data_IF_382397257027
#
_entry.id   IF_382397257027
#
_cell.length_a   1.000
_cell.length_b   1.000
_cell.length_c   1.000
_cell.angle_alpha   90.00
_cell.angle_beta   90.00
_cell.angle_gamma   90.00
#
_symmetry.space_group_name_H-M   'P 1'
#
loop_
_entity.id
_entity.type
_entity.pdbx_description
1 polymer ?
#
# COMPACT_ATOMS: atom_id res chain seq x y z
N UNK A 1 -18.08 -1.92 -14.62
CA UNK A 1 -16.64 -2.54 -15.39
C UNK A 1 -17.14 -2.63 -17.08
N UNK A 2 -16.75 -1.25 -17.76
CA UNK A 2 -17.08 -1.99 -19.63
C UNK A 2 -16.11 -2.31 -20.10
N UNK A 3 -16.53 -3.47 -20.69
CA UNK A 3 -16.07 -4.10 -21.69
C UNK A 3 -15.03 -3.52 -22.96
N UNK A 4 -13.61 -4.13 -21.96
CA UNK A 4 -12.49 -3.67 -22.46
C UNK A 4 -12.50 -4.87 -23.73
N UNK A 5 -12.13 -4.63 -25.30
CA UNK A 5 -12.10 -5.67 -26.23
C UNK A 5 -10.25 -5.58 -27.04
N UNK A 6 -10.54 -6.94 -27.81
CA UNK A 6 -9.55 -6.74 -28.76
C UNK A 6 -9.91 -5.95 -30.34
N UNK A 7 -9.82 -5.38 -30.78
CA UNK A 7 -10.80 -4.71 -32.13
C UNK A 7 -10.85 -5.59 -33.29
N UNK A 8 -9.53 -6.49 -33.66
CA UNK A 8 -9.46 -7.31 -34.36
C UNK A 8 -10.37 -8.60 -33.76
N UNK A 9 -10.88 -8.90 -33.22
CA UNK A 9 -11.80 -10.31 -32.63
C UNK A 9 -13.23 -9.27 -32.53
N UNK A 10 -13.62 -8.24 -31.91
CA UNK A 10 -14.83 -7.86 -32.04
C UNK A 10 -15.29 -7.24 -33.19
N UNK A 11 -14.59 -6.97 -34.06
CA UNK A 11 -14.81 -6.78 -35.60
C UNK A 11 -15.40 -8.03 -36.34
N UNK A 12 -14.24 -9.25 -35.55
CA UNK A 12 -14.61 -10.52 -36.53
C UNK A 12 -15.74 -11.30 -36.25
N UNK A 13 -16.19 -11.12 -34.78
CA UNK A 13 -17.27 -11.47 -34.20
C UNK A 13 -18.58 -10.62 -34.30
N UNK A 14 -18.48 -9.38 -35.32
CA UNK A 14 -19.78 -8.81 -35.25
C UNK A 14 -20.27 -7.69 -34.27
N UNK A 15 -19.11 -7.20 -32.86
CA UNK A 15 -19.94 -6.96 -32.08
C UNK A 15 -19.80 -5.19 -31.99
N UNK A 16 -19.07 -5.04 -32.94
CA UNK A 16 -18.66 -3.60 -33.31
C UNK A 16 -18.26 -3.76 -34.34
N UNK A 17 -18.83 -2.47 -35.03
CA UNK A 17 -18.07 -2.42 -36.07
C UNK A 17 -16.61 -1.34 -36.42
N UNK A 18 -15.91 -1.48 -37.22
CA UNK A 18 -14.57 -0.25 -37.30
C UNK A 18 -15.16 1.23 -37.45
N UNK A 19 -16.23 1.53 -37.61
CA UNK A 19 -16.49 3.05 -37.23
C UNK A 19 -16.53 3.07 -36.01
N UNK A 20 -17.17 2.17 -35.61
CA UNK A 20 -17.94 2.74 -33.90
C UNK A 20 -16.55 2.09 -33.15
N UNK A 21 -15.54 1.35 -33.56
CA UNK A 21 -14.01 1.44 -32.72
C UNK A 21 -13.77 2.93 -32.66
N UNK A 22 -13.62 3.64 -33.85
CA UNK A 22 -13.02 4.45 -33.77
C UNK A 22 -13.69 5.40 -33.07
N UNK A 23 -15.04 6.02 -33.09
CA UNK A 23 -15.62 6.90 -32.82
C UNK A 23 -16.17 6.80 -31.62
N UNK A 24 -16.52 5.69 -30.61
CA UNK A 24 -17.04 5.34 -29.30
C UNK A 24 -15.92 4.86 -28.25
N UNK A 25 -14.42 4.40 -28.88
CA UNK A 25 -13.84 3.73 -27.97
C UNK A 25 -11.92 4.54 -28.15
N UNK A 26 -11.91 4.62 -27.14
CA UNK A 26 -10.21 4.88 -26.63
C UNK A 26 -9.57 4.21 -26.50
N UNK A 27 -8.67 4.23 -27.55
CA UNK A 27 -7.14 3.13 -27.52
C UNK A 27 -6.57 2.84 -26.31
N UNK A 28 -6.47 2.33 -25.67
CA UNK A 28 -5.71 1.27 -24.70
C UNK A 28 -4.27 0.94 -24.79
N UNK A 29 -3.95 0.16 -25.36
CA UNK A 29 -2.71 -0.83 -25.55
C UNK A 29 -3.22 -0.64 -27.69
N UNK A 30 -1.81 -1.71 -28.23
CA UNK A 30 -1.83 -2.00 -29.53
C UNK A 30 -3.30 -2.86 -29.97
N UNK A 31 -4.21 -2.45 -30.40
CA UNK A 31 -5.94 -3.30 -30.96
C UNK A 31 -6.33 -3.49 -29.81
N UNK A 32 -6.07 -2.52 -28.55
CA UNK A 32 -7.13 -3.14 -27.30
C UNK A 32 -7.92 -1.75 -26.98
N UNK A 33 -8.90 -1.85 -26.99
CA UNK A 33 -9.83 -1.05 -26.54
C UNK A 33 -10.68 -0.78 -25.66
N UNK A 34 -11.21 0.59 -25.50
CA UNK A 34 -12.26 0.94 -23.80
C UNK A 34 -13.16 1.90 -24.36
N UNK A 35 -14.26 1.55 -23.66
CA UNK A 35 -15.23 2.70 -24.59
C UNK A 35 -14.98 4.52 -23.70
N UNK A 36 -14.92 4.90 -25.06
CA UNK A 36 -14.27 6.76 -24.07
C UNK A 36 -15.02 7.36 -22.90
N UNK A 37 -16.08 6.89 -22.73
CA UNK A 37 -17.28 7.56 -21.54
C UNK A 37 -16.75 6.89 -20.22
N UNK A 38 -15.75 5.37 -20.43
CA UNK A 38 -15.11 5.48 -19.48
C UNK A 38 -14.35 5.86 -18.29
N UNK A 39 -14.54 5.93 -16.87
CA UNK A 39 -13.15 6.81 -16.75
C UNK A 39 -11.74 5.82 -16.41
N UNK A 40 -10.76 6.01 -16.29
CA UNK A 40 -9.39 5.43 -16.06
C UNK A 40 -9.45 4.74 -14.84
N UNK A 41 -9.29 3.40 -15.32
CA UNK A 41 -8.96 2.69 -14.31
C UNK A 41 -7.77 1.44 -14.07
N UNK A 42 -6.82 1.15 -12.96
CA UNK A 42 -5.90 0.18 -13.19
C UNK A 42 -6.15 -0.96 -13.65
N UNK A 43 -7.41 -1.32 -12.89
CA UNK A 43 -7.98 -2.49 -12.78
C UNK A 43 -8.51 -2.92 -14.83
N UNK A 44 -9.01 -1.77 -15.62
CA UNK A 44 -9.31 -2.29 -16.93
C UNK A 44 -8.05 -1.88 -17.51
N UNK A 45 -6.72 -1.03 -17.12
CA UNK A 45 -5.50 -0.79 -17.64
C UNK A 45 -4.72 -2.25 -17.76
N UNK A 46 -4.92 -3.06 -16.21
CA UNK A 46 -4.22 -4.50 -16.38
C UNK A 46 -5.15 -5.66 -16.96
N UNK A 47 -6.29 -5.68 -17.35
CA UNK A 47 -7.25 -6.20 -18.22
C UNK A 47 -6.79 -6.10 -19.42
N UNK A 48 -6.51 -4.63 -19.94
CA UNK A 48 -6.28 -4.50 -21.35
C UNK A 48 -4.59 -4.83 -21.73
N UNK A 49 -3.80 -4.99 -20.63
CA UNK A 49 -2.66 -5.56 -20.99
C UNK A 49 -1.85 -7.13 -20.79
N UNK A 50 -3.08 -7.84 -20.67
CA UNK A 50 -3.58 -8.96 -20.38
C UNK A 50 -3.78 -9.44 -21.69
N UNK A 51 -5.21 -8.74 -22.37
CA UNK A 51 -5.44 -9.23 -23.77
C UNK A 51 -4.51 -8.68 -24.59
N UNK A 52 -3.80 -7.42 -24.29
CA UNK A 52 -2.76 -7.05 -25.33
C UNK A 52 -1.33 -8.06 -24.95
N UNK A 53 -1.22 -9.05 -24.13
CA UNK A 53 -0.14 -9.96 -24.23
C UNK A 53 -0.50 -11.08 -25.35
N UNK A 54 -1.38 -11.18 -25.31
CA UNK A 54 -2.71 -12.17 -26.40
C UNK A 54 -2.72 -13.36 -24.98
N UNK A 55 -3.06 -13.13 -24.12
CA UNK A 55 -3.57 -13.63 -23.06
C UNK A 55 -2.98 -14.27 -22.13
N UNK A 56 -1.35 -14.51 -22.39
CA UNK A 56 -0.15 -15.07 -21.72
C UNK A 56 0.66 -14.24 -20.52
N UNK A 57 0.63 -12.92 -20.50
CA UNK A 57 1.49 -11.93 -19.38
C UNK A 57 0.72 -12.16 -18.28
N UNK A 58 1.53 -12.61 -17.00
CA UNK A 58 1.10 -12.45 -15.82
C UNK A 58 1.04 -11.22 -15.06
N UNK A 59 -0.09 -10.57 -14.55
CA UNK A 59 -0.25 -9.09 -14.07
C UNK A 59 0.44 -9.21 -12.58
N UNK A 60 1.34 -8.42 -11.58
CA UNK A 60 1.92 -8.29 -10.90
C UNK A 60 2.53 -6.96 -10.46
N UNK A 61 3.20 -7.31 -9.29
CA UNK A 61 3.59 -5.12 -8.64
C UNK A 61 2.72 -4.58 -8.40
N UNK A 62 2.25 -3.44 -8.83
CA UNK A 62 1.13 -2.59 -8.01
C UNK A 62 0.01 -3.07 -8.75
N UNK A 63 -0.20 -3.06 -9.83
CA UNK A 63 -1.53 -3.63 -10.49
C UNK A 63 -2.14 -5.15 -9.96
N UNK A 64 -1.28 -5.64 -9.81
CA UNK A 64 -1.54 -7.21 -9.00
C UNK A 64 -2.12 -6.56 -7.46
N UNK A 65 -0.90 -5.85 -6.88
CA UNK A 65 -1.11 -5.55 -5.33
C UNK A 65 -2.85 -4.74 -5.35
N UNK A 66 -3.26 -4.28 -5.78
CA UNK A 66 -4.29 -3.51 -6.34
C UNK A 66 -5.65 -4.36 -6.76
N UNK A 67 -5.24 -5.29 -7.64
CA UNK A 67 -6.57 -6.36 -7.94
C UNK A 67 -6.67 -7.09 -6.59
N UNK A 68 -5.50 -7.18 -5.25
CA UNK A 68 -5.84 -7.90 -4.37
C UNK A 68 -6.25 -6.97 -3.48
N UNK A 69 -6.86 -6.17 -3.76
CA UNK A 69 -7.08 -5.10 -2.90
C UNK A 69 -6.45 -4.36 -1.92
N UNK A 70 -5.26 -3.86 -2.11
CA UNK A 70 -4.20 -2.97 -1.65
C UNK A 70 -4.82 -1.72 -1.68
N UNK A 71 -4.89 -0.62 -1.25
CA UNK A 71 -4.98 1.14 -1.52
C UNK A 71 -3.40 1.51 -1.70
N UNK A 72 -3.95 2.62 -2.49
CA UNK A 72 -2.91 3.74 -2.69
C UNK A 72 -1.97 3.41 -3.97
N UNK A 73 -2.81 2.83 -4.60
CA UNK A 73 -2.17 2.17 -5.65
C UNK A 73 -2.78 3.17 -6.67
N UNK A 74 -2.05 4.56 -7.91
CA UNK A 74 -2.43 5.65 -8.60
C UNK A 74 -3.05 4.82 -9.94
N UNK A 75 -4.01 5.36 -10.63
CA UNK A 75 -4.53 4.64 -11.92
C UNK A 75 -3.96 4.83 -12.82
N UNK A 76 -2.92 5.46 -12.97
CA UNK A 76 -1.94 6.05 -13.79
C UNK A 76 -0.80 5.40 -13.76
N UNK A 77 -0.67 4.12 -12.72
CA UNK A 77 0.44 3.33 -12.41
C UNK A 77 0.42 2.42 -13.82
N UNK A 78 1.45 2.28 -14.51
CA UNK A 78 1.86 1.30 -15.48
C UNK A 78 2.08 -0.12 -15.09
N UNK A 79 1.26 -0.42 -15.69
CA UNK A 79 0.47 -2.08 -15.54
C UNK A 79 2.12 -3.40 -15.87
N UNK A 80 2.57 -4.14 -15.18
CA UNK A 80 3.93 -4.47 -15.15
C UNK A 80 3.16 -5.99 -15.62
N UNK A 81 3.98 -6.80 -16.01
CA UNK A 81 3.38 -7.80 -16.72
C UNK A 81 4.95 -8.90 -16.78
N UNK A 82 4.54 -9.96 -15.76
CA UNK A 82 5.48 -11.22 -16.13
C UNK A 82 5.48 -11.20 -17.82
N UNK A 83 5.90 -11.31 -18.66
CA UNK A 83 6.02 -11.67 -20.15
C UNK A 83 6.77 -11.02 -20.94
N UNK A 84 7.98 -12.41 -21.82
CA UNK A 84 8.52 -11.83 -22.37
C UNK A 84 8.35 -11.15 -23.79
N UNK A 85 8.67 -9.91 -24.14
CA UNK A 85 8.50 -9.09 -24.66
C UNK A 85 9.34 -8.08 -24.93
N UNK A 86 10.21 -7.43 -25.97
CA UNK A 86 11.29 -6.84 -26.01
C UNK A 86 10.46 -5.57 -26.98
N UNK A 87 9.44 -5.55 -27.17
CA UNK A 87 8.83 -4.03 -27.89
C UNK A 87 7.46 -4.03 -27.36
N UNK A 88 7.47 -3.47 -26.07
CA UNK A 88 5.99 -2.96 -25.49
C UNK A 88 5.25 -1.94 -25.63
N UNK A 89 4.38 -1.67 -25.62
CA UNK A 89 3.63 -0.53 -25.70
C UNK A 89 3.92 0.51 -24.36
N UNK A 90 3.98 1.83 -24.55
CA UNK A 90 3.55 3.12 -23.64
C UNK A 90 2.24 2.35 -22.35
N UNK A 91 2.97 2.55 -20.85
CA UNK A 91 2.04 1.93 -19.85
C UNK A 91 2.48 0.37 -19.93
N UNK A 92 3.10 -0.54 -20.03
CA UNK A 92 3.48 -1.57 -19.73
C UNK A 92 4.92 -1.49 -20.14
N UNK A 93 4.99 -1.82 -18.23
CA UNK A 93 6.46 -3.28 -18.28
C UNK A 93 6.26 -4.28 -18.20
N UNK A 94 7.11 -4.93 -19.07
CA UNK A 94 7.55 -6.16 -19.65
C UNK A 94 8.91 -6.73 -18.39
N UNK A 95 8.27 -7.72 -17.93
CA UNK A 95 9.34 -8.19 -17.32
C UNK A 95 9.71 -10.39 -17.33
N UNK A 96 10.91 -9.93 -18.14
CA UNK A 96 11.14 -11.30 -18.17
C UNK A 96 11.66 -12.19 -17.44
N UNK A 97 11.24 -12.70 -16.18
CA UNK A 97 11.32 -13.18 -14.95
C UNK A 97 10.25 -14.83 -15.02
N UNK A 98 11.31 -15.22 -14.34
CA UNK A 98 10.54 -16.67 -14.20
C UNK A 98 9.36 -16.93 -13.39
N UNK A 99 8.47 -17.81 -13.39
CA UNK A 99 7.37 -17.40 -12.42
C UNK A 99 6.99 -19.33 -12.44
N UNK A 100 6.16 -19.89 -11.95
CA UNK A 100 5.82 -20.97 -11.70
C UNK A 100 4.77 -20.86 -11.34
N UNK A 101 3.52 -22.25 -11.80
CA UNK A 101 2.61 -22.60 -11.74
C UNK A 101 1.69 -22.23 -10.26
N UNK A 102 1.95 -22.27 -9.24
CA UNK A 102 2.02 -22.16 -8.01
C UNK A 102 1.97 -20.72 -7.22
N UNK A 103 2.20 -19.88 -8.30
CA UNK A 103 2.56 -18.03 -8.11
C UNK A 103 1.74 -17.17 -9.12
N UNK A 104 0.61 -18.03 -9.62
CA UNK A 104 -0.38 -17.70 -10.44
C UNK A 104 -1.68 -17.78 -10.16
N UNK A 105 -2.70 -16.80 -10.28
CA UNK A 105 -4.06 -17.04 -9.94
C UNK A 105 -4.78 -16.04 -10.87
N UNK A 106 -6.16 -16.61 -11.32
CA UNK A 106 -6.90 -16.54 -12.62
C UNK A 106 -8.08 -15.89 -11.27
N UNK A 107 -8.67 -15.10 -11.55
CA UNK A 107 -9.44 -13.84 -11.18
C UNK A 107 -10.51 -14.12 -11.82
N UNK A 108 -10.82 -14.73 -12.94
CA UNK A 108 -12.14 -14.90 -13.88
C UNK A 108 -12.03 -13.75 -14.89
N UNK A 109 -11.14 -12.86 -14.84
CA UNK A 109 -10.73 -11.76 -15.65
C UNK A 109 -9.75 -11.91 -16.64
N UNK A 110 -8.08 -12.30 -16.00
CA UNK A 110 -6.94 -12.06 -15.95
C UNK A 110 -6.19 -13.03 -15.19
N UNK A 111 -5.21 -13.26 -15.46
CA UNK A 111 -3.85 -14.05 -15.02
C UNK A 111 -2.91 -12.94 -14.11
N UNK A 112 -2.95 -13.32 -12.90
CA UNK A 112 -2.15 -11.89 -12.06
C UNK A 112 -1.51 -13.20 -11.27
N UNK A 113 -0.48 -12.48 -10.59
CA UNK A 113 0.25 -13.29 -9.25
C UNK A 113 -0.19 -13.39 -8.18
N UNK A 114 0.38 -14.35 -7.30
CA UNK A 114 -0.48 -14.65 -6.24
C UNK A 114 0.10 -13.29 -5.23
N UNK A 115 -0.72 -13.29 -3.73
CA UNK A 115 -0.03 -12.01 -2.73
C UNK A 115 1.05 -12.48 -3.07
N UNK A 116 1.69 -13.52 -2.46
CA UNK A 116 2.77 -13.75 -1.98
C UNK A 116 4.23 -13.47 -2.97
N UNK A 117 4.00 -13.36 -4.11
CA UNK A 117 4.18 -13.18 -5.33
C UNK A 117 4.52 -11.59 -5.53
N UNK A 118 3.18 -11.43 -5.82
CA UNK A 118 2.97 -9.67 -5.39
C UNK A 118 3.89 -9.33 -4.38
N UNK A 119 4.23 -9.55 -3.58
CA UNK A 119 4.89 -9.08 -2.47
C UNK A 119 6.35 -9.30 -2.43
N UNK A 120 6.55 -10.24 -3.11
CA UNK A 120 8.00 -10.87 -3.95
C UNK A 120 8.51 -9.52 -4.74
N UNK A 121 8.03 -9.10 -6.18
CA UNK A 121 7.77 -8.54 -7.09
C UNK A 121 7.37 -7.02 -6.39
N UNK A 122 6.73 -6.64 -5.67
CA UNK A 122 7.13 -5.07 -5.01
C UNK A 122 8.21 -5.06 -4.49
N UNK A 123 8.79 -5.69 -3.56
CA UNK A 123 10.13 -5.36 -2.71
C UNK A 123 11.10 -5.80 -3.46
N UNK A 124 11.51 -6.44 -4.73
CA UNK A 124 12.50 -6.43 -5.72
C UNK A 124 12.25 -5.53 -6.55
N UNK A 125 11.54 -4.86 -7.19
CA UNK A 125 11.39 -3.62 -8.04
C UNK A 125 10.70 -2.41 -7.86
N UNK A 126 10.25 -1.99 -6.68
CA UNK A 126 10.42 -0.71 -5.68
C UNK A 126 11.36 -0.70 -5.35
N UNK A 127 11.69 1.27 -5.11
CA UNK A 127 12.70 1.76 -3.94
C UNK A 127 12.34 1.16 -2.46
N UNK A 128 13.04 1.14 -1.26
CA UNK A 128 12.70 0.86 -0.09
C UNK A 128 11.78 1.51 0.38
N UNK A 129 11.69 2.30 0.49
CA UNK A 129 10.15 3.06 1.42
C UNK A 129 9.07 3.14 0.15
N UNK A 130 8.83 2.68 -1.10
CA UNK A 130 7.57 2.35 -1.42
C UNK A 130 7.43 1.28 -1.72
N UNK A 131 8.56 -0.03 -1.60
CA UNK A 131 8.02 -1.31 -1.51
C UNK A 131 7.32 -1.06 -0.27
N UNK A 132 8.18 -1.04 1.15
CA UNK A 132 7.38 -0.76 2.52
C UNK A 132 5.54 -0.45 2.72
N UNK A 133 5.88 0.65 1.79
CA UNK A 133 3.98 0.93 1.54
C UNK A 133 3.23 0.25 0.83
N UNK A 134 3.59 0.13 -0.25
CA UNK A 134 3.02 -1.23 -0.96
C UNK A 134 2.71 -2.40 -0.19
N UNK A 135 4.03 -2.98 0.45
CA UNK A 135 3.74 -4.49 1.37
C UNK A 135 2.85 -4.56 2.44
N UNK A 136 2.87 -2.64 3.23
CA UNK A 136 1.95 -2.65 4.07
C UNK A 136 0.54 -2.65 3.74
N UNK A 137 0.14 -2.05 2.84
CA UNK A 137 -1.13 -1.92 1.86
C UNK A 137 -1.60 -3.13 1.95
N UNK A 138 -0.38 -4.14 0.95
CA UNK A 138 -1.36 -5.59 1.13
C UNK A 138 -1.16 -6.09 1.69
N UNK A 139 -0.44 -6.50 2.77
CA UNK A 139 -0.46 -6.98 3.93
C UNK A 139 -2.07 -6.66 5.09
N UNK A 140 -2.02 -5.52 4.85
CA UNK A 140 -3.81 -4.92 5.51
C UNK A 140 -4.40 -5.18 4.84
N UNK A 141 -4.82 -5.39 3.29
CA UNK A 141 -5.86 -6.50 2.61
C UNK A 141 -6.16 -7.38 2.42
N UNK A 142 -5.04 -8.23 2.91
CA UNK A 142 -5.06 -9.96 2.53
C UNK A 142 -4.68 -10.74 4.42
N UNK A 143 -4.44 -9.80 4.77
CA UNK A 143 -3.64 -10.34 6.05
C UNK A 143 -1.94 -11.24 5.84
N UNK A 144 -1.25 -10.92 4.77
CA UNK A 144 0.02 -11.46 4.48
C UNK A 144 1.14 -11.40 5.57
N UNK A 145 2.16 -12.29 5.50
CA UNK A 145 3.08 -12.26 7.20
C UNK A 145 3.96 -12.11 6.10
N UNK A 146 4.99 -11.52 6.88
CA UNK A 146 6.75 -11.77 6.20
C UNK A 146 7.17 -13.39 6.22
N UNK A 147 6.97 -13.70 7.18
CA UNK A 147 6.92 -15.51 7.07
C UNK A 147 6.54 -16.32 5.64
N UNK A 148 5.11 -16.23 5.60
CA UNK A 148 4.56 -16.31 4.47
C UNK A 148 5.09 -16.19 2.80
N UNK A 149 5.77 -14.85 2.90
CA UNK A 149 6.73 -14.94 1.80
C UNK A 149 8.07 -15.30 1.18
N UNK A 150 8.91 -15.91 2.75
CA UNK A 150 9.79 -16.27 2.81
C UNK A 150 10.14 -17.73 2.00
N UNK A 151 9.35 -18.54 1.72
CA UNK A 151 9.41 -20.03 0.60
C UNK A 151 9.99 -19.68 -0.55
N UNK A 152 8.99 -18.04 -1.44
CA UNK A 152 9.36 -17.81 -2.60
C UNK A 152 10.78 -16.83 -2.59
N UNK A 153 11.37 -15.90 -1.60
CA UNK A 153 12.10 -15.53 -1.18
C UNK A 153 13.27 -16.47 -1.61
N UNK A 154 13.43 -17.75 -0.71
CA UNK A 154 14.35 -18.46 -0.97
C UNK A 154 14.80 -19.57 -2.72
N UNK A 155 13.26 -19.39 -2.77
CA UNK A 155 12.99 -20.16 -4.10
C UNK A 155 13.65 -19.36 -5.05
N UNK A 156 14.25 -17.63 -4.88
CA UNK A 156 14.24 -16.54 -5.93
C UNK A 156 15.62 -16.06 -5.08
N UNK A 157 16.16 -16.87 -4.57
CA UNK A 157 17.65 -16.07 -3.69
C UNK A 157 18.75 -15.47 -4.24
N UNK A 158 19.11 -15.54 -5.57
CA UNK A 158 19.39 -15.22 -6.77
C UNK A 158 19.17 -14.00 -7.64
N UNK A 159 18.50 -13.97 -7.32
CA UNK A 159 17.69 -12.77 -7.99
C UNK A 159 17.83 -11.21 -7.65
N UNK A 160 17.66 -10.30 -8.84
CA UNK A 160 17.96 -9.10 -8.54
C UNK A 160 16.97 -8.58 -7.67
N UNK A 161 17.52 -7.67 -6.61
CA UNK A 161 16.56 -7.05 -6.23
C UNK A 161 15.81 -7.74 -4.76
N UNK A 162 16.44 -8.72 -4.79
CA UNK A 162 16.81 -9.50 -2.94
C UNK A 162 16.97 -8.92 -1.95
N UNK A 163 18.10 -8.46 -1.51
CA UNK A 163 18.43 -7.35 -0.36
C UNK A 163 17.42 -6.13 -0.63
N UNK A 164 17.23 -5.65 -1.27
CA UNK A 164 15.61 -4.80 -1.06
C UNK A 164 14.61 -5.56 -0.28
N UNK A 165 14.00 -6.73 -1.00
CA UNK A 165 12.86 -7.42 -0.31
C UNK A 165 13.43 -7.43 0.79
N UNK A 166 14.46 -8.38 1.23
CA UNK A 166 14.74 -8.71 2.74
C UNK A 166 14.88 -7.72 3.91
N UNK A 167 15.15 -6.48 3.16
CA UNK A 167 14.77 -5.21 4.26
C UNK A 167 13.49 -4.50 3.95
N UNK A 168 12.52 -5.05 3.23
CA UNK A 168 10.97 -4.25 2.86
C UNK A 168 10.53 -5.56 3.72
N UNK A 169 10.77 -6.95 3.91
CA UNK A 169 9.82 -7.31 4.86
C UNK A 169 10.39 -7.53 6.76
N UNK A 170 11.68 -6.85 6.50
CA UNK A 170 11.65 -6.55 8.22
C UNK A 170 10.83 -5.42 8.73
N UNK A 171 10.61 -4.69 7.51
CA UNK A 171 10.20 -3.14 7.83
C UNK A 171 8.49 -3.26 7.28
N UNK A 172 7.89 -4.26 6.61
CA UNK A 172 6.69 -4.06 6.70
C UNK A 172 5.83 -4.65 8.19
N UNK A 173 4.55 -3.80 7.80
CA UNK A 173 3.71 -4.11 9.04
C UNK A 173 2.22 -3.38 8.33
N UNK A 174 1.41 -4.62 8.52
CA UNK A 174 -0.26 -4.19 8.11
C UNK A 174 -0.61 -3.69 8.93
N UNK A 175 -0.36 -3.10 9.96
CA UNK A 175 -1.24 -1.93 10.84
C UNK A 175 -1.30 -0.32 9.74
N UNK A 176 0.20 0.06 9.07
CA UNK A 176 0.02 1.20 8.62
C UNK A 176 -1.67 1.13 7.79
N UNK A 177 -2.46 2.05 8.06
CA UNK A 177 -3.56 2.54 6.71
C UNK A 177 -3.12 3.45 5.89
N UNK A 178 -2.25 4.24 5.98
CA UNK A 178 -1.38 5.18 4.83
C UNK A 178 -0.18 4.83 4.25
N UNK A 179 0.39 5.12 3.41
CA UNK A 179 1.63 5.52 2.60
C UNK A 179 2.46 6.13 3.58
N UNK A 180 1.57 7.70 4.14
CA UNK A 180 2.26 8.04 5.52
C UNK A 180 2.19 8.28 6.68
N UNK A 181 1.50 6.74 7.09
CA UNK A 181 1.61 6.31 8.09
C UNK A 181 3.16 5.67 8.16
N UNK A 182 2.80 4.80 7.02
CA UNK A 182 4.01 3.35 6.51
C UNK A 182 5.65 4.56 6.98
N UNK A 183 5.45 5.82 5.94
CA UNK A 183 6.42 6.66 5.93
C UNK A 183 7.39 7.34 7.80
N UNK A 184 5.93 7.61 8.00
CA UNK A 184 6.36 8.42 9.72
C UNK A 184 6.90 7.23 10.75
N UNK A 185 6.36 5.67 10.79
CA UNK A 185 6.38 4.44 11.27
C UNK A 185 8.53 4.33 11.11
N UNK A 186 8.49 3.99 9.64
CA UNK A 186 9.89 4.33 9.21
C UNK A 186 11.01 5.51 9.41
N UNK A 187 10.53 6.36 9.69
CA UNK A 187 11.09 7.88 10.65
C UNK A 187 11.20 7.73 11.66
N UNK A 188 10.62 7.11 12.64
CA UNK A 188 10.47 6.98 14.25
C UNK A 188 11.60 5.66 14.60
N UNK A 189 11.41 4.91 13.38
CA UNK A 189 12.56 3.42 13.46
C UNK A 189 14.00 4.07 13.47
N UNK A 190 14.28 5.04 13.40
CA UNK A 190 15.23 5.77 13.02
C UNK A 190 16.31 6.28 14.24
N UNK A 191 15.11 6.36 15.06
CA UNK A 191 15.90 7.24 16.39
C UNK A 191 15.08 6.34 17.94
N UNK A 192 14.52 5.71 17.80
CA UNK A 192 13.47 5.16 18.37
C UNK A 192 13.16 3.55 18.61
N UNK A 193 12.90 2.43 19.58
CA UNK A 193 12.21 1.37 19.12
C UNK A 193 11.22 0.96 18.57
N UNK A 194 11.17 0.17 17.47
CA UNK A 194 9.59 -0.41 16.49
C UNK A 194 8.38 0.38 17.54
N UNK A 195 8.09 1.05 16.51
CA UNK A 195 6.35 1.49 17.46
C UNK A 195 5.30 1.12 17.12
N UNK A 196 4.31 0.23 17.90
CA UNK A 196 3.57 -0.70 17.81
C UNK A 196 2.56 0.09 16.91
N UNK A 197 1.98 -0.47 15.82
CA UNK A 197 0.67 0.15 15.17
C UNK A 197 -0.64 0.07 15.46
N UNK A 198 -1.68 0.40 15.07
CA UNK A 198 -3.37 0.22 15.34
C UNK A 198 -3.29 0.02 16.89
N UNK A 199 -3.19 1.34 18.01
CA UNK A 199 -3.15 1.06 19.23
C UNK A 199 -4.38 1.14 19.66
N UNK A 200 -5.07 0.37 20.55
CA UNK A 200 -6.62 0.31 21.09
C UNK A 200 -6.73 1.27 22.15
N UNK A 201 -7.53 1.96 22.13
CA UNK A 201 -7.33 3.36 23.83
C UNK A 201 -8.77 2.27 23.80
N UNK A 202 -9.04 1.75 25.00
CA UNK A 202 -10.44 1.30 25.77
C UNK A 202 -10.87 1.66 26.74
N UNK A 203 -11.77 2.02 27.29
CA UNK A 203 -12.73 2.23 28.17
C UNK A 203 -12.45 1.11 29.13
N UNK A 204 -13.05 1.82 30.69
CA UNK A 204 -13.28 1.13 31.86
C UNK A 204 -13.39 -0.06 32.24
N UNK A 205 -14.54 -0.95 30.83
CA UNK A 205 -14.77 -1.41 30.76
C UNK A 205 -14.19 -2.66 29.54
N UNK A 206 -12.91 -1.96 29.60
CA UNK A 206 -12.10 -2.78 28.29
C UNK A 206 -12.84 -2.62 26.30
N UNK A 207 -13.70 -1.86 26.52
CA UNK A 207 -13.95 -1.84 24.97
C UNK A 207 -13.57 -0.79 24.59
N UNK A 208 -13.02 -1.12 23.25
CA UNK A 208 -12.41 -0.23 22.11
C UNK A 208 -13.11 1.07 21.58
N UNK A 209 -12.29 2.63 22.36
CA UNK A 209 -12.54 3.33 21.88
C UNK A 209 -12.58 4.13 20.40
N UNK A 210 -11.37 4.13 20.72
CA UNK A 210 -10.42 4.62 19.49
C UNK A 210 -9.26 3.90 19.04
N UNK A 211 -9.03 4.20 17.96
CA UNK A 211 -7.32 3.36 17.77
C UNK A 211 -6.37 4.26 17.39
N UNK A 212 -5.23 4.76 18.06
CA UNK A 212 -4.31 5.26 17.84
C UNK A 212 -2.94 4.94 16.54
N UNK A 213 -2.87 5.65 15.76
CA UNK A 213 -2.23 4.91 14.18
C UNK A 213 -0.88 4.44 14.67
N UNK A 214 -0.07 5.07 15.41
CA UNK A 214 1.13 4.04 16.21
C UNK A 214 1.70 4.70 17.35
N UNK A 215 2.65 4.21 18.15
CA UNK A 215 3.15 4.70 19.26
C UNK A 215 3.80 3.60 19.92
N UNK A 216 4.34 3.84 21.26
CA UNK A 216 4.65 3.29 22.41
C UNK A 216 3.70 2.99 23.56
N UNK A 217 3.06 1.85 23.93
CA UNK A 217 2.06 1.73 25.41
C UNK A 217 2.22 1.82 26.12
N UNK A 218 3.60 0.85 26.58
CA UNK A 218 4.75 1.05 27.85
C UNK A 218 4.84 2.26 28.36
N UNK A 219 5.26 2.78 27.09
CA UNK A 219 5.22 4.30 27.61
C UNK A 219 4.19 5.47 27.31
N UNK A 220 3.03 4.91 27.34
CA UNK A 220 2.08 6.06 26.28
C UNK A 220 2.40 6.77 25.74
N UNK A 221 2.91 7.06 24.44
CA UNK A 221 3.16 7.64 23.61
C UNK A 221 2.57 7.64 22.49
N UNK A 222 1.90 8.28 22.17
CA UNK A 222 1.21 8.13 20.43
C UNK A 222 1.61 9.33 19.59
N UNK A 223 1.83 8.55 18.44
CA UNK A 223 2.23 9.28 17.48
C UNK A 223 0.76 9.34 15.97
N UNK A 224 0.57 10.19 15.68
CA UNK A 224 -0.45 10.34 14.64
C UNK A 224 -0.40 11.29 13.62
N UNK A 225 -0.70 10.89 12.20
CA UNK A 225 -0.12 11.21 11.10
C UNK A 225 -1.33 12.10 10.61
N UNK A 226 -1.98 13.43 10.64
CA UNK A 226 -3.03 14.39 10.45
C UNK A 226 -2.71 14.32 8.37
N UNK A 227 -3.88 13.84 7.68
CA UNK A 227 -3.46 13.88 6.33
C UNK A 227 -4.40 15.12 6.09
N UNK A 228 -5.60 15.69 6.64
CA UNK A 228 -6.71 16.08 6.28
C UNK A 228 -6.84 17.17 6.69
N UNK A 229 -6.06 18.45 6.75
CA UNK A 229 -6.55 19.68 6.94
C UNK A 229 -7.38 20.27 5.98
N UNK A 230 -8.74 19.39 6.12
CA UNK A 230 -10.01 20.59 5.93
C UNK A 230 -11.10 21.52 7.11
N UNK A 231 -9.80 22.52 7.24
CA UNK A 231 -10.48 23.30 8.39
C UNK A 231 -11.54 24.08 8.64
N UNK A 232 -12.36 23.69 7.73
CA UNK A 232 -13.71 24.17 7.44
C UNK A 232 -14.92 23.31 8.02
N UNK A 233 -14.79 21.91 8.80
CA UNK A 233 -15.77 21.22 8.87
C UNK A 233 -15.56 21.82 10.56
N UNK A 234 -16.85 21.84 10.77
CA UNK A 234 -17.45 22.32 12.23
C UNK A 234 -17.17 20.87 13.41
N UNK A 235 -17.63 19.75 12.29
CA UNK A 235 -18.82 18.44 12.93
C UNK A 235 -16.60 17.63 13.05
N UNK A 236 -15.77 17.75 12.40
CA UNK A 236 -14.62 17.74 11.87
C UNK A 236 -13.77 17.67 13.50
N UNK A 237 -14.00 19.09 13.97
CA UNK A 237 -13.07 19.88 14.93
C UNK A 237 -13.51 19.41 16.55
N UNK A 238 -14.91 19.06 16.49
CA UNK A 238 -15.51 18.70 17.92
C UNK A 238 -15.60 17.59 17.63
N UNK A 239 -15.06 16.38 17.16
CA UNK A 239 -14.29 14.99 17.05
C UNK A 239 -13.36 14.73 17.43
N UNK A 240 -12.29 15.60 16.75
CA UNK A 240 -10.78 15.81 17.12
C UNK A 240 -10.58 16.56 18.51
N UNK A 241 -11.25 16.96 18.88
CA UNK A 241 -11.41 17.82 20.28
C UNK A 241 -11.92 16.56 21.10
N UNK A 242 -13.01 15.70 21.03
CA UNK A 242 -13.27 14.45 22.21
C UNK A 242 -12.32 13.33 21.91
N UNK A 243 -11.46 12.90 20.74
CA UNK A 243 -10.40 12.32 20.79
C UNK A 243 -9.45 12.76 21.56
N UNK A 244 -8.87 13.94 21.32
CA UNK A 244 -7.58 14.26 22.42
C UNK A 244 -7.71 14.16 23.69
N UNK A 245 -9.40 14.76 23.98
CA UNK A 245 -9.61 14.57 25.23
C UNK A 245 -9.81 13.13 26.00
N UNK A 246 -10.02 12.06 25.24
CA UNK A 246 -9.93 10.82 25.78
C UNK A 246 -8.31 9.97 25.68
N UNK A 247 -7.70 10.59 24.73
CA UNK A 247 -6.41 10.32 25.00
C UNK A 247 -5.71 10.70 26.16
N UNK A 248 -5.85 12.18 26.32
CA UNK A 248 -5.23 13.10 27.44
C UNK A 248 -5.72 12.49 28.69
N UNK A 249 -7.21 11.92 28.88
CA UNK A 249 -7.55 11.54 29.99
C UNK A 249 -7.25 10.09 30.59
N UNK A 250 -6.32 9.40 29.57
CA UNK A 250 -5.43 8.07 29.81
C UNK A 250 -4.19 8.16 30.08
N UNK A 251 -3.82 9.62 30.34
CA UNK A 251 -1.93 9.87 30.68
C UNK A 251 -1.46 9.23 29.18
N UNK A 252 -2.14 9.82 27.97
CA UNK A 252 -1.46 9.56 26.74
C UNK A 252 -0.46 10.66 26.53
N UNK A 253 0.67 10.93 25.77
CA UNK A 253 1.87 12.21 25.64
C UNK A 253 1.16 11.80 24.03
N UNK A 254 0.22 12.78 23.36
CA UNK A 254 0.20 12.99 22.04
C UNK A 254 0.88 13.68 21.07
N UNK A 255 1.63 13.02 20.35
CA UNK A 255 2.29 14.01 19.16
C UNK A 255 1.56 13.85 17.92
N UNK A 256 1.00 15.22 17.24
CA UNK A 256 0.07 14.74 16.14
C UNK A 256 1.07 15.44 15.36
N UNK A 257 0.99 14.44 14.12
CA UNK A 257 2.17 15.12 12.64
C UNK A 257 1.35 15.84 11.57
N UNK A 258 1.76 16.37 10.92
CA UNK A 258 0.87 17.27 9.79
C UNK A 258 1.92 17.28 8.79
N UNK A 259 1.27 17.53 7.44
CA UNK A 259 1.99 17.52 6.27
C UNK A 259 3.08 18.56 6.29
N UNK A 260 3.23 19.90 7.06
CA UNK A 260 3.94 21.07 6.87
C UNK A 260 5.36 20.83 7.89
N UNK A 261 4.94 19.63 8.93
CA UNK A 261 6.03 19.22 9.99
C UNK A 261 7.22 18.64 9.31
N UNK A 262 8.49 18.85 9.00
CA UNK A 262 9.97 18.59 9.06
C UNK A 262 10.29 17.40 9.93
N UNK A 263 10.87 16.44 9.20
CA UNK A 263 11.34 15.09 9.76
C UNK A 263 12.10 15.31 11.26
N UNK A 264 12.69 16.22 11.20
CA UNK A 264 13.80 16.74 12.21
C UNK A 264 12.84 17.28 13.31
N UNK A 265 11.60 18.36 13.40
CA UNK A 265 10.48 18.52 14.19
C UNK A 265 10.01 17.90 14.62
N UNK A 266 9.44 16.54 13.99
CA UNK A 266 8.59 15.27 14.31
C UNK A 266 9.61 14.67 15.40
N UNK A 267 10.60 14.13 15.02
CA UNK A 267 11.39 13.81 16.03
C UNK A 267 12.44 14.53 17.08
N UNK A 268 12.36 15.43 17.20
CA UNK A 268 12.84 16.61 18.71
C UNK A 268 11.54 16.64 18.97
N UNK A 269 10.12 16.44 18.87
CA UNK A 269 8.74 16.28 19.43
C UNK A 269 8.56 14.88 20.77
N UNK A 270 8.87 14.06 19.85
CA UNK A 270 8.55 12.93 19.99
C UNK A 270 10.22 12.60 20.60
N UNK A 271 11.24 12.85 21.04
CA UNK A 271 12.41 12.71 21.81
C UNK A 271 11.89 13.93 23.37
N UNK A 272 11.26 14.74 23.19
CA UNK A 272 10.87 15.51 24.12
C UNK A 272 9.68 14.74 25.17
N UNK A 273 8.51 13.71 24.18
CA UNK A 273 7.88 12.47 24.95
C UNK A 273 8.23 11.95 25.86
N UNK A 274 9.55 11.12 24.74
CA UNK A 274 10.49 10.08 25.85
C UNK A 274 10.93 10.54 27.51
N UNK A 275 11.65 12.12 26.93
CA UNK A 275 12.45 12.44 28.56
C UNK A 275 11.70 12.51 29.42
N UNK A 276 10.12 12.81 29.27
CA UNK A 276 9.16 13.00 29.68
C UNK A 276 8.68 11.82 30.45
N UNK A 277 8.52 11.03 30.12
CA UNK A 277 8.23 9.67 30.64
C UNK A 277 9.55 8.79 31.67
N UNK A 278 10.92 9.28 30.94
CA UNK A 278 11.95 8.74 32.00
C UNK A 278 11.89 9.48 33.25
N UNK A 279 11.95 10.72 33.11
CA UNK A 279 11.92 11.66 34.45
C UNK A 279 10.43 11.42 35.33
N UNK A 280 9.10 11.15 34.85
CA UNK A 280 8.18 10.43 35.23
C UNK A 280 8.55 9.08 36.40
N UNK A 281 9.39 8.12 35.28
CA UNK A 281 9.41 7.22 36.23
C UNK A 281 10.69 7.13 37.15
N UNK A 282 11.62 7.74 36.90
CA UNK A 282 12.41 8.48 37.99
C UNK A 282 12.48 8.52 39.26
N UNK A 283 11.27 10.00 39.20
CA UNK A 283 10.38 10.49 39.95
C UNK A 283 10.02 9.13 41.37
N UNK A 284 9.00 8.74 40.70
CA UNK A 284 8.11 7.66 40.77
C UNK A 284 9.03 6.98 42.17
N UNK A 285 10.10 5.80 41.21
CA UNK A 285 11.50 5.14 41.68
C UNK A 285 12.14 5.96 42.77
N UNK A 286 12.01 7.11 43.16
CA UNK A 286 12.51 8.11 44.11
C UNK A 286 11.04 7.77 45.33
N UNK A 287 10.06 8.26 44.90
CA UNK A 287 9.22 8.39 46.30
C UNK A 287 8.77 7.24 46.89
N UNK A 288 8.77 5.85 46.14
CA UNK A 288 8.32 3.88 46.93
C UNK A 288 10.05 4.15 47.60
#
# INVERSE_FOLDING_TARGET
MGTILIGTEAVAEGLVTPGQLRYGYRRLFPDVYVPKAQPQSLADDAIGAWLWSGRRGIVTVRAAASLHGARWVNSETPVELIYDCRRRPNGIIARNERIDWDEIVDNGQLSLATVERTAVDLGRHLPLGRAVAHLDALANATGLTAESVYPLVDRYSGARGMKTLRKALDLMDGGAESPKETWLRLLLMREFPRPQTQIPLVDEWGMPLIRLDMGWEAAKIAVEYDGAHHQENRSQYVTDERRLRLIQARDWLYVKVIKEDKPAEILARVRRAWALRETATTVAKRAS
#
